data_IF_313758890024
#
_entry.id   IF_313758890024
#
_cell.length_a   1.000
_cell.length_b   1.000
_cell.length_c   1.000
_cell.angle_alpha   90.00
_cell.angle_beta   90.00
_cell.angle_gamma   90.00
#
_symmetry.space_group_name_H-M   'P 1'
#
loop_
_entity.id
_entity.type
_entity.pdbx_description
1 polymer ?
#
# COMPACT_ATOMS: atom_id res chain seq x y z
N UNK A 1 -9.50 20.48 1.52
CA UNK A 1 -10.43 18.95 1.07
C UNK A 1 -10.37 18.86 2.69
N UNK A 2 -11.55 18.21 3.37
CA UNK A 2 -11.74 17.95 4.90
C UNK A 2 -12.33 16.67 4.57
N UNK A 3 -12.30 15.78 5.76
CA UNK A 3 -12.15 14.30 6.26
C UNK A 3 -13.33 14.86 7.71
N UNK A 4 -14.56 14.52 6.41
CA UNK A 4 -15.96 14.71 7.37
C UNK A 4 -16.37 13.26 7.68
N UNK A 5 -15.55 12.09 8.14
CA UNK A 5 -16.11 11.14 8.39
C UNK A 5 -14.67 9.99 8.48
N UNK A 6 -14.55 9.01 9.94
CA UNK A 6 -13.70 8.04 9.84
C UNK A 6 -14.27 6.97 10.66
N UNK A 7 -13.99 5.79 9.89
CA UNK A 7 -14.74 4.86 10.48
C UNK A 7 -13.39 3.98 10.14
N UNK A 8 -13.42 3.13 11.68
CA UNK A 8 -12.41 2.56 12.72
C UNK A 8 -12.70 1.12 12.47
N UNK A 9 -11.98 -0.36 11.61
CA UNK A 9 -12.29 -1.69 11.77
C UNK A 9 -11.28 -2.18 12.44
N UNK A 10 -11.02 -2.41 13.84
CA UNK A 10 -10.20 -3.52 14.45
C UNK A 10 -9.88 -4.42 14.03
N UNK A 11 -8.95 -5.02 14.23
CA UNK A 11 -8.47 -6.23 13.65
C UNK A 11 -7.44 -7.06 14.32
N UNK A 12 -8.09 -8.27 14.98
CA UNK A 12 -7.71 -8.83 16.05
C UNK A 12 -6.49 -10.20 15.06
N UNK A 13 -5.56 -9.99 14.88
CA UNK A 13 -4.72 -11.06 14.46
C UNK A 13 -3.37 -11.30 15.25
N UNK A 14 -2.58 -12.43 15.08
CA UNK A 14 -1.49 -13.04 15.43
C UNK A 14 -0.12 -11.87 14.87
N UNK A 15 -0.25 -11.46 13.85
CA UNK A 15 0.04 -10.30 13.73
C UNK A 15 0.28 -8.88 14.36
N UNK A 16 0.82 -8.57 14.80
CA UNK A 16 0.64 -7.16 16.11
C UNK A 16 0.93 -6.47 15.30
N UNK A 17 1.36 -6.07 14.29
CA UNK A 17 2.05 -4.80 13.33
C UNK A 17 0.14 -4.11 12.81
N UNK A 18 -0.53 -5.08 12.37
CA UNK A 18 -1.33 -4.09 11.97
C UNK A 18 -2.73 -4.19 12.98
N UNK A 19 -3.08 -2.64 13.40
CA UNK A 19 -4.01 -2.74 14.62
C UNK A 19 -5.71 -3.08 13.78
N UNK A 20 -5.32 -2.10 13.00
CA UNK A 20 -6.62 -2.00 12.16
C UNK A 20 -6.91 -1.26 10.97
N UNK A 21 -8.24 -1.27 9.94
CA UNK A 21 -8.41 -0.64 9.08
C UNK A 21 -9.34 0.70 9.18
N UNK A 22 -9.20 1.66 8.29
CA UNK A 22 -9.79 2.31 8.74
C UNK A 22 -10.44 2.47 6.39
N UNK A 23 -11.85 3.50 7.18
CA UNK A 23 -12.58 4.20 5.65
C UNK A 23 -12.73 5.92 6.44
N UNK A 24 -12.02 6.45 5.29
CA UNK A 24 -12.10 7.92 5.39
C UNK A 24 -13.10 8.20 4.67
N UNK A 25 -14.22 9.77 4.49
CA UNK A 25 -14.84 9.72 3.83
C UNK A 25 -14.46 11.36 3.84
N UNK A 26 -13.94 12.31 2.65
CA UNK A 26 -13.68 13.38 2.53
C UNK A 26 -14.68 13.99 1.73
N UNK A 27 -14.82 15.35 2.32
CA UNK A 27 -15.71 16.39 1.61
C UNK A 27 -17.38 15.84 1.29
N UNK A 28 -17.93 14.88 2.49
CA UNK A 28 -19.31 13.96 2.42
C UNK A 28 -19.43 13.76 1.00
N UNK A 29 -18.15 12.99 -0.27
CA UNK A 29 -18.53 13.09 -1.25
C UNK A 29 -18.08 11.92 -2.22
N UNK A 30 -16.09 11.39 -1.63
CA UNK A 30 -15.82 10.52 -1.55
C UNK A 30 -14.94 9.63 -0.50
N UNK A 31 -15.02 8.75 -0.12
CA UNK A 31 -14.79 7.33 0.66
C UNK A 31 -13.27 6.47 -0.31
N UNK A 32 -12.17 6.69 0.44
CA UNK A 32 -11.39 5.64 0.56
C UNK A 32 -11.30 4.94 1.26
N UNK A 33 -11.25 3.71 0.95
CA UNK A 33 -10.80 2.43 2.06
C UNK A 33 -9.86 1.51 2.54
N UNK A 34 -9.84 0.51 3.31
CA UNK A 34 -8.40 0.12 3.32
C UNK A 34 -7.13 0.77 3.39
N UNK A 35 -7.18 1.94 4.22
CA UNK A 35 -6.53 2.60 4.92
C UNK A 35 -6.01 1.45 6.19
N UNK A 36 -4.63 1.66 6.67
CA UNK A 36 -4.21 0.62 7.45
C UNK A 36 -3.60 1.36 8.87
N UNK A 37 -3.87 0.81 9.79
CA UNK A 37 -3.66 1.54 11.10
C UNK A 37 -2.10 0.23 11.37
N UNK A 38 -1.03 0.82 10.97
CA UNK A 38 0.27 0.09 11.80
C UNK A 38 1.15 0.35 12.87
N UNK A 39 1.25 -0.33 13.74
CA UNK A 39 2.60 0.07 14.80
C UNK A 39 3.64 -0.48 14.14
N UNK A 40 4.77 0.61 14.07
CA UNK A 40 5.66 0.86 13.66
C UNK A 40 6.45 0.71 14.65
N UNK A 41 8.60 0.92 14.40
CA UNK A 41 9.20 0.88 15.89
C UNK A 41 8.90 2.65 16.28
N UNK A 42 8.55 3.23 15.97
CA UNK A 42 8.09 4.76 16.59
C UNK A 42 6.92 5.38 16.89
N UNK A 43 6.03 3.96 17.05
CA UNK A 43 4.99 4.50 17.32
C UNK A 43 3.66 4.08 16.36
N UNK A 44 2.56 3.90 16.76
CA UNK A 44 1.09 3.73 15.82
C UNK A 44 1.37 5.02 14.35
N UNK A 45 1.54 4.54 13.08
CA UNK A 45 0.96 5.51 12.08
C UNK A 45 -0.03 4.76 11.07
N UNK A 46 -0.77 5.78 9.74
CA UNK A 46 -1.63 5.47 8.87
C UNK A 46 -0.77 5.03 7.34
N UNK A 47 -1.12 3.89 7.06
CA UNK A 47 -0.80 3.50 5.82
C UNK A 47 -1.66 3.31 4.85
N UNK A 48 -1.50 3.77 3.60
CA UNK A 48 -2.09 3.63 2.53
C UNK A 48 -2.72 2.96 1.76
N UNK A 49 -4.05 2.74 1.61
CA UNK A 49 -4.39 1.91 0.28
C UNK A 49 -3.56 1.55 -0.74
N UNK A 50 -2.71 0.37 -0.74
CA UNK A 50 -1.74 -0.34 -1.56
C UNK A 50 -2.10 -1.60 -2.05
N UNK A 51 -1.66 -1.92 -3.70
CA UNK A 51 -2.50 -2.65 -4.23
C UNK A 51 -0.66 -3.74 -5.25
N UNK A 52 -0.55 -4.72 -4.98
CA UNK A 52 0.84 -5.06 -6.06
C UNK A 52 0.93 -5.18 -7.47
N UNK A 53 1.71 -4.59 -7.75
CA UNK A 53 1.72 -4.46 -9.33
C UNK A 53 1.98 -5.80 -10.02
N UNK A 54 1.17 -5.76 -10.82
CA UNK A 54 1.38 -6.73 -12.02
C UNK A 54 0.98 -6.65 -13.55
N UNK A 55 1.84 -7.33 -14.50
CA UNK A 55 2.06 -6.70 -15.89
C UNK A 55 1.56 -8.33 -16.42
N UNK A 56 1.01 -8.01 -17.30
CA UNK A 56 0.60 -8.88 -18.42
C UNK A 56 1.51 -9.89 -19.26
N UNK A 57 1.37 -11.14 -19.36
CA UNK A 57 2.43 -12.05 -20.58
C UNK A 57 2.24 -11.35 -21.81
N UNK A 58 3.06 -10.80 -22.96
CA UNK A 58 2.95 -10.23 -23.93
C UNK A 58 1.94 -11.88 -25.18
N UNK A 59 2.79 -12.64 -24.60
CA UNK A 59 2.38 -14.13 -25.11
C UNK A 59 1.41 -15.10 -24.56
N UNK A 60 0.87 -14.86 -23.42
CA UNK A 60 -0.69 -15.39 -23.49
C UNK A 60 -1.59 -14.68 -22.15
N UNK A 61 -1.36 -13.57 -22.05
CA UNK A 61 -2.30 -12.53 -21.40
C UNK A 61 -2.50 -12.63 -19.89
N UNK A 62 -1.81 -13.89 -19.10
CA UNK A 62 -1.60 -13.95 -17.66
C UNK A 62 -0.78 -13.02 -17.08
N UNK A 63 -1.81 -13.18 -15.64
CA UNK A 63 -1.01 -11.56 -15.05
C UNK A 63 0.00 -12.32 -13.99
N UNK A 64 1.78 -11.87 -14.34
CA UNK A 64 2.85 -11.67 -13.84
C UNK A 64 3.20 -11.13 -12.44
N UNK A 65 3.77 -11.31 -11.93
CA UNK A 65 4.32 -10.34 -10.50
C UNK A 65 5.00 -9.47 -11.25
N UNK A 66 5.72 -7.99 -11.31
CA UNK A 66 6.36 -7.48 -12.17
C UNK A 66 8.17 -7.76 -11.50
N UNK A 67 8.59 -7.65 -12.76
CA UNK A 67 10.16 -8.12 -12.74
C UNK A 67 10.06 -9.98 -12.97
N UNK A 68 9.23 -10.66 -13.32
CA UNK A 68 9.33 -11.76 -13.03
C UNK A 68 9.68 -12.02 -14.82
N UNK A 69 10.80 -12.23 -15.05
CA UNK A 69 12.02 -12.99 -16.47
C UNK A 69 10.70 -13.97 -17.22
N UNK A 70 10.07 -15.21 -16.49
CA UNK A 70 9.55 -15.71 -17.39
C UNK A 70 7.90 -15.67 -16.84
N UNK A 71 6.59 -16.28 -18.11
CA UNK A 71 5.35 -16.30 -17.49
C UNK A 71 5.34 -17.23 -16.75
N UNK A 72 4.66 -16.91 -15.54
CA UNK A 72 4.57 -18.18 -14.86
C UNK A 72 3.47 -19.14 -14.86
N UNK A 73 2.21 -18.52 -15.98
CA UNK A 73 1.68 -19.79 -16.73
C UNK A 73 2.46 -20.61 -17.69
N UNK A 74 2.52 -19.44 -19.31
CA UNK A 74 3.10 -20.20 -20.23
C UNK A 74 4.54 -20.49 -20.45
N UNK A 75 5.74 -19.82 -19.42
CA UNK A 75 7.59 -20.03 -19.47
C UNK A 75 7.33 -19.15 -20.56
N UNK A 76 6.87 -18.51 -21.19
CA UNK A 76 7.28 -17.04 -22.86
C UNK A 76 8.29 -16.32 -21.41
N UNK A 77 9.04 -15.74 -21.94
CA UNK A 77 9.85 -14.15 -21.97
C UNK A 77 9.01 -13.29 -21.41
N UNK A 78 9.06 -12.45 -20.33
CA UNK A 78 8.29 -11.24 -20.05
C UNK A 78 9.55 -9.93 -20.71
N UNK A 79 9.12 -10.02 -21.68
CA UNK A 79 10.25 -8.75 -22.30
C UNK A 79 10.10 -7.19 -20.66
N UNK A 80 11.38 -7.59 -19.93
CA UNK A 80 11.56 -6.48 -19.32
C UNK A 80 12.39 -5.41 -20.20
N UNK A 81 11.60 -4.34 -20.90
CA UNK A 81 11.88 -3.15 -21.73
C UNK A 81 13.52 -2.86 -21.20
N UNK A 82 14.19 -2.98 -21.99
CA UNK A 82 16.13 -3.35 -21.98
C UNK A 82 16.63 -1.84 -21.15
N UNK A 83 15.50 -1.20 -20.39
CA UNK A 83 16.53 -0.20 -19.83
C UNK A 83 16.46 -0.02 -18.06
N UNK A 84 16.26 -1.66 -17.72
CA UNK A 84 16.69 -1.89 -16.00
C UNK A 84 17.44 -2.58 -15.83
N UNK A 85 18.21 -3.19 -16.38
CA UNK A 85 19.52 -4.08 -16.87
C UNK A 85 20.99 -3.60 -16.60
N UNK A 86 21.14 -2.71 -15.05
CA UNK A 86 21.98 -2.47 -14.06
C UNK A 86 21.99 -2.08 -13.08
N UNK A 87 21.34 -2.81 -12.00
CA UNK A 87 21.12 -2.76 -10.65
C UNK A 87 22.21 -4.01 -9.95
N UNK A 88 23.59 -4.15 -9.55
CA UNK A 88 24.12 -5.42 -9.06
C UNK A 88 23.49 -6.07 -8.00
N UNK A 89 23.55 -7.08 -7.92
CA UNK A 89 22.66 -8.20 -6.84
C UNK A 89 23.55 -8.10 -5.07
N UNK A 90 23.39 -6.86 -5.17
CA UNK A 90 23.69 -6.45 -3.47
C UNK A 90 22.46 -5.92 -2.71
N UNK A 91 22.94 -6.65 -0.86
CA UNK A 91 21.53 -6.78 -0.37
C UNK A 91 20.73 -5.76 -0.15
N UNK A 92 20.40 -4.72 -0.77
CA UNK A 92 19.20 -3.64 -1.40
C UNK A 92 18.04 -4.60 -1.82
N UNK A 93 18.34 -5.52 -1.75
CA UNK A 93 16.64 -6.59 -2.28
C UNK A 93 15.78 -6.09 -1.64
N UNK A 94 15.59 -5.81 -0.37
CA UNK A 94 14.36 -6.12 0.98
C UNK A 94 13.97 -5.01 0.65
N UNK A 95 14.06 -3.61 0.28
CA UNK A 95 14.06 -2.36 0.20
C UNK A 95 12.99 -2.26 -1.71
N UNK A 96 13.66 -3.43 -2.48
CA UNK A 96 13.35 -3.19 -3.58
C UNK A 96 12.46 -4.37 -3.65
N UNK A 97 12.08 -5.26 -3.11
CA UNK A 97 10.59 -6.44 -2.47
C UNK A 97 9.59 -5.07 -2.81
N UNK A 98 9.33 -4.04 -2.35
CA UNK A 98 8.87 -3.10 -1.37
C UNK A 98 8.36 -2.20 -2.42
N UNK A 99 9.25 -2.16 -3.69
CA UNK A 99 8.78 -0.99 -4.72
C UNK A 99 7.86 -1.76 -5.75
N UNK A 100 7.35 -2.66 -5.56
CA UNK A 100 6.76 -3.80 -6.10
C UNK A 100 4.72 -3.10 -5.82
N UNK A 101 4.78 -2.29 -4.32
CA UNK A 101 3.46 -2.18 -3.99
C UNK A 101 3.38 -0.47 -4.97
N UNK A 102 1.99 0.13 -4.96
CA UNK A 102 2.01 1.17 -4.98
C UNK A 102 0.64 1.88 -4.73
N UNK A 103 0.70 2.53 -3.57
CA UNK A 103 -0.61 3.12 -3.15
C UNK A 103 -1.64 3.49 -4.20
N UNK A 104 -2.79 2.87 -4.17
CA UNK A 104 -4.20 3.44 -4.93
C UNK A 104 -4.27 5.29 -4.60
N UNK A 105 -4.35 5.27 -3.23
CA UNK A 105 -4.26 6.32 -2.86
C UNK A 105 -3.03 7.41 -1.84
N UNK A 106 -3.18 8.45 -2.11
CA UNK A 106 -1.89 8.69 -1.14
C UNK A 106 -2.16 10.75 -0.83
N UNK A 107 -1.82 11.07 -0.31
CA UNK A 107 -1.77 12.92 -0.24
C UNK A 107 -0.67 13.21 -0.73
N UNK A 108 -0.90 14.45 -1.22
CA UNK A 108 0.03 14.97 -2.11
C UNK A 108 1.12 15.73 -1.58
N UNK A 109 0.49 16.53 -0.95
CA UNK A 109 0.96 17.58 0.77
C UNK A 109 1.37 16.92 1.72
N UNK A 110 2.54 17.48 2.19
CA UNK A 110 3.04 16.63 3.79
C UNK A 110 1.95 16.77 4.73
N UNK A 111 0.91 18.56 4.15
CA UNK A 111 0.53 19.04 5.85
C UNK A 111 -1.24 18.23 5.73
N UNK A 112 -1.36 17.70 4.37
CA UNK A 112 -2.70 17.06 4.31
C UNK A 112 -2.41 15.42 4.97
N UNK A 113 -1.27 14.80 4.80
CA UNK A 113 -0.44 13.55 5.29
C UNK A 113 -0.77 13.47 6.51
N UNK A 114 -0.50 14.42 6.97
CA UNK A 114 -0.23 15.03 8.66
C UNK A 114 -1.74 14.91 9.58
N UNK A 115 -2.57 16.10 8.66
CA UNK A 115 -3.86 15.89 8.57
C UNK A 115 -4.62 15.04 9.03
N UNK A 116 -4.32 13.84 7.60
CA UNK A 116 -5.23 12.66 7.34
C UNK A 116 -5.05 11.70 8.55
N UNK A 117 -3.33 11.56 8.88
CA UNK A 117 -2.86 11.15 10.47
C UNK A 117 -3.50 11.52 11.23
N UNK A 118 -3.37 12.42 11.81
CA UNK A 118 -4.39 12.94 13.23
C UNK A 118 -5.30 12.38 13.31
N UNK A 119 -6.11 12.89 11.95
CA UNK A 119 -8.00 12.16 12.25
C UNK A 119 -8.08 10.74 12.43
N UNK A 120 -7.46 9.98 11.86
CA UNK A 120 -7.49 8.67 12.13
C UNK A 120 -7.07 8.24 12.93
N UNK A 121 -6.29 8.88 13.63
CA UNK A 121 -5.57 8.30 14.83
C UNK A 121 -6.28 8.23 16.15
N UNK A 122 -6.60 9.86 16.24
CA UNK A 122 -7.89 10.24 17.43
C UNK A 122 -9.03 9.28 16.85
N UNK A 123 -9.33 8.92 15.77
CA UNK A 123 -10.64 7.64 15.41
C UNK A 123 -10.59 6.69 16.11
N UNK A 124 -9.29 6.24 16.19
CA UNK A 124 -8.34 4.71 16.60
C UNK A 124 -8.58 4.99 18.04
N UNK A 125 -8.04 5.99 18.85
CA UNK A 125 -8.17 6.50 20.09
C UNK A 125 -9.40 6.07 20.83
N UNK A 126 -10.12 6.20 20.24
CA UNK A 126 -11.89 6.85 20.57
C UNK A 126 -11.80 5.37 20.99
N UNK A 127 -11.66 4.47 19.54
CA UNK A 127 -12.52 3.21 19.86
C UNK A 127 -11.25 2.37 20.30
N UNK A 128 -10.21 2.33 20.90
CA UNK A 128 -9.66 1.66 21.51
C UNK A 128 -9.96 1.73 23.35
N UNK A 129 -10.50 2.74 23.67
CA UNK A 129 -11.23 3.07 25.01
C UNK A 129 -12.47 2.56 25.26
#
# INVERSE_FOLDING_TARGET
MEITEVRIFPKEGKDKKLKAYAAVTFDNAFVVRNIKIIEGSKGVFVAMPSRKLREACPGCGYTNTVKSRFCNECGKMIHSNSARTRIPETAADDALRQSDHRDIAHPITPEFRDYLQDKVLAAWDVVQR
#
